data_IF_640278849669
#
_entry.id   IF_640278849669
#
_cell.length_a   1.000
_cell.length_b   1.000
_cell.length_c   1.000
_cell.angle_alpha   90.00
_cell.angle_beta   90.00
_cell.angle_gamma   90.00
#
_symmetry.space_group_name_H-M   'P 1'
#
loop_
_entity.id
_entity.type
_entity.pdbx_description
1 polymer ?
#
# COMPACT_ATOMS: atom_id res chain seq x y z
N UNK A 1 -15.42 -3.30 4.15
CA UNK A 1 -14.77 -2.60 5.20
C UNK A 1 -15.12 -2.92 6.68
N UNK A 2 -16.16 -3.62 6.73
CA UNK A 2 -16.41 -4.30 8.14
C UNK A 2 -15.53 -4.96 8.43
N UNK A 3 -14.77 -5.92 8.04
CA UNK A 3 -14.00 -7.00 8.15
C UNK A 3 -12.54 -5.89 8.81
N UNK A 4 -12.16 -4.68 8.39
CA UNK A 4 -11.10 -4.62 8.89
C UNK A 4 -11.62 -3.69 10.33
N UNK A 5 -13.02 -3.22 10.38
CA UNK A 5 -13.19 -2.73 11.88
C UNK A 5 -12.95 -4.07 12.90
N UNK A 6 -13.64 -5.42 11.99
CA UNK A 6 -13.81 -6.26 13.33
C UNK A 6 -12.22 -7.12 13.67
N UNK A 7 -11.13 -6.78 12.79
CA UNK A 7 -9.52 -7.52 12.92
C UNK A 7 -9.11 -6.25 13.74
N UNK A 8 -8.81 -5.48 15.01
CA UNK A 8 -8.01 -4.30 15.04
C UNK A 8 -6.62 -4.32 15.29
N UNK A 9 -5.89 -5.91 15.56
CA UNK A 9 -5.02 -6.35 15.95
C UNK A 9 -4.01 -6.42 14.73
N UNK A 10 -5.04 -6.30 13.32
CA UNK A 10 -4.03 -6.90 12.03
C UNK A 10 -3.29 -5.10 12.00
N UNK A 11 -2.07 -5.32 11.32
CA UNK A 11 -1.40 -4.03 10.86
C UNK A 11 -2.02 -3.46 9.20
N UNK A 12 -2.08 -2.40 9.01
CA UNK A 12 -3.34 -1.95 7.78
C UNK A 12 -1.87 -0.89 7.51
N UNK A 13 -1.69 -1.21 6.22
CA UNK A 13 -0.18 -0.30 5.29
C UNK A 13 -1.65 0.05 4.20
N UNK A 14 -1.69 1.08 4.07
CA UNK A 14 -2.59 1.72 3.27
C UNK A 14 -1.60 2.82 2.06
N UNK A 15 -1.79 2.57 0.66
CA UNK A 15 -1.23 2.94 -0.66
C UNK A 15 -2.08 4.27 -0.36
N UNK A 16 -1.33 5.46 -0.23
CA UNK A 16 -1.88 7.00 -0.64
C UNK A 16 -3.45 7.18 -0.60
N UNK A 17 -4.09 7.43 -1.89
CA UNK A 17 -5.45 8.08 -1.87
C UNK A 17 -6.30 6.48 -1.53
N UNK A 18 -5.89 5.96 -0.71
CA UNK A 18 -6.41 4.04 -0.29
C UNK A 18 -7.02 5.09 1.23
N UNK A 19 -6.20 6.06 1.55
CA UNK A 19 -6.23 6.61 3.10
C UNK A 19 -7.35 7.39 3.16
N UNK A 20 -7.82 8.00 2.00
CA UNK A 20 -9.14 8.64 1.91
C UNK A 20 -10.40 7.63 2.15
N UNK A 21 -10.04 6.39 1.81
CA UNK A 21 -11.39 5.34 2.14
C UNK A 21 -11.72 4.85 3.48
N UNK A 22 -10.15 4.79 3.89
CA UNK A 22 -10.16 3.69 5.18
C UNK A 22 -10.41 5.00 6.21
N UNK A 23 -10.16 6.10 6.37
CA UNK A 23 -10.57 7.27 7.09
C UNK A 23 -11.93 7.67 6.77
N UNK A 24 -12.75 7.92 5.56
CA UNK A 24 -14.43 7.92 5.37
C UNK A 24 -15.14 6.91 6.39
N UNK A 25 -14.27 5.85 6.06
CA UNK A 25 -14.85 4.48 6.92
C UNK A 25 -15.20 4.28 8.22
N UNK A 26 -14.04 5.54 9.15
CA UNK A 26 -13.84 5.73 10.62
C UNK A 26 -12.85 4.41 11.06
N UNK A 27 -12.00 4.37 9.94
CA UNK A 27 -10.66 3.26 10.29
C UNK A 27 -9.32 4.37 10.23
N UNK A 28 -8.49 3.86 10.81
CA UNK A 28 -7.20 4.15 11.09
C UNK A 28 -5.84 3.56 10.34
N UNK A 29 -5.39 4.10 9.63
CA UNK A 29 -3.99 3.17 9.16
C UNK A 29 -2.55 3.22 10.05
N UNK A 30 -2.28 2.06 10.03
CA UNK A 30 -1.31 1.78 10.95
C UNK A 30 0.31 2.58 10.13
N UNK A 31 0.02 2.60 8.36
CA UNK A 31 1.19 2.78 7.86
C UNK A 31 0.31 3.19 6.75
N UNK A 32 1.15 4.62 6.11
CA UNK A 32 0.76 4.97 4.49
C UNK A 32 1.71 5.16 3.93
N UNK A 33 1.79 4.31 2.96
CA UNK A 33 2.94 4.77 1.83
C UNK A 33 2.17 5.31 0.51
N UNK A 34 3.24 6.85 0.02
CA UNK A 34 2.70 7.72 -0.39
C UNK A 34 3.88 8.53 -0.93
N UNK A 35 3.62 8.75 -2.45
CA UNK A 35 4.46 9.75 -3.22
C UNK A 35 3.75 11.09 -3.45
N UNK A 36 2.85 11.48 -2.33
CA UNK A 36 2.21 12.85 -2.01
C UNK A 36 1.47 13.25 -2.80
N UNK A 37 0.63 12.43 -4.31
CA UNK A 37 -0.33 12.91 -4.86
C UNK A 37 -2.04 12.54 -4.78
N UNK A 38 -2.30 12.23 -3.63
CA UNK A 38 -3.18 11.70 -3.46
C UNK A 38 -4.44 12.38 -2.14
N UNK A 39 -4.97 12.28 -1.51
CA UNK A 39 -5.81 13.19 -0.97
C UNK A 39 -4.96 14.06 0.50
N UNK A 40 -4.38 14.85 0.23
CA UNK A 40 -3.92 15.66 1.35
C UNK A 40 -4.51 16.14 2.66
N UNK A 41 -5.74 16.28 2.07
CA UNK A 41 -6.36 16.56 3.70
C UNK A 41 -6.41 15.55 4.43
N UNK A 42 -6.49 13.84 4.12
CA UNK A 42 -6.61 12.54 4.49
C UNK A 42 -4.83 12.44 5.05
N UNK A 43 -4.27 12.62 4.26
CA UNK A 43 -2.86 12.22 4.76
C UNK A 43 -2.48 13.42 5.76
N UNK A 44 -2.38 14.71 5.68
CA UNK A 44 -2.40 15.49 7.11
C UNK A 44 -3.21 15.10 8.26
N UNK A 45 -4.53 14.22 8.17
CA UNK A 45 -4.90 13.57 9.59
C UNK A 45 -4.28 12.14 9.42
N UNK A 46 -4.02 11.35 8.81
CA UNK A 46 -3.57 10.31 9.47
C UNK A 46 -2.12 10.46 9.96
N UNK A 47 -0.91 11.61 9.50
CA UNK A 47 0.13 11.99 10.07
C UNK A 47 0.05 12.96 11.06
N UNK A 48 -0.75 13.32 11.53
CA UNK A 48 -1.00 14.28 12.55
C UNK A 48 -0.94 13.05 13.89
N UNK A 49 -1.35 11.92 13.49
CA UNK A 49 -1.43 10.93 14.63
C UNK A 49 -0.42 9.62 14.66
N UNK A 50 -0.05 8.82 15.15
CA UNK A 50 1.01 7.78 15.36
C UNK A 50 0.94 6.78 14.15
N UNK A 51 0.27 7.19 13.31
CA UNK A 51 0.65 6.51 11.44
C UNK A 51 1.98 6.59 11.33
N UNK A 52 2.65 5.45 10.63
CA UNK A 52 3.69 5.97 9.94
C UNK A 52 3.87 6.28 8.31
N UNK A 53 4.50 7.33 8.06
CA UNK A 53 3.81 7.80 6.84
C UNK A 53 5.36 7.44 6.19
N UNK A 54 5.31 6.32 5.17
CA UNK A 54 6.00 5.98 4.46
C UNK A 54 6.33 7.15 2.96
N UNK A 55 7.04 8.10 2.96
CA UNK A 55 7.06 8.90 1.86
C UNK A 55 8.12 8.53 0.67
N UNK A 56 7.45 8.34 -0.46
CA UNK A 56 8.13 7.94 -1.24
C UNK A 56 8.87 9.31 -2.24
N UNK A 57 9.71 9.68 -2.45
CA UNK A 57 10.47 10.56 -3.38
C UNK A 57 11.16 10.03 -4.34
N UNK A 58 10.08 11.08 -5.61
CA UNK A 58 10.45 11.12 -6.86
C UNK A 58 10.59 12.21 -7.90
N UNK A 59 11.30 12.01 -9.21
CA UNK A 59 11.65 13.67 -9.69
C UNK A 59 10.59 14.64 -10.16
N UNK A 60 9.18 13.98 -9.67
CA UNK A 60 8.00 14.83 -10.21
C UNK A 60 7.32 14.97 -9.15
N UNK A 61 7.34 14.85 -7.69
CA UNK A 61 6.96 15.10 -6.43
C UNK A 61 7.70 15.84 -5.74
N UNK A 62 9.18 16.71 -5.97
CA UNK A 62 10.06 17.59 -5.27
C UNK A 62 9.20 18.98 -4.25
N UNK A 63 8.34 19.49 -5.70
CA UNK A 63 7.28 20.50 -5.02
C UNK A 63 6.77 19.97 -4.11
N UNK A 64 6.19 18.83 -3.34
CA UNK A 64 4.85 18.35 -2.77
C UNK A 64 6.06 18.15 -1.52
N UNK A 65 7.19 17.36 -1.20
CA UNK A 65 7.94 17.08 -0.38
C UNK A 65 8.01 18.03 0.89
N UNK A 66 7.69 19.25 0.90
CA UNK A 66 7.51 20.16 1.53
C UNK A 66 6.22 19.85 3.08
N UNK A 67 5.27 18.86 2.20
CA UNK A 67 4.31 18.94 3.35
C UNK A 67 4.47 17.65 4.79
N UNK A 68 5.96 16.76 4.42
CA UNK A 68 6.35 15.91 5.23
C UNK A 68 6.67 17.15 6.97
N UNK A 69 6.52 18.24 6.80
CA UNK A 69 6.54 19.23 8.10
C UNK A 69 5.20 18.54 8.62
N UNK A 70 4.64 18.03 8.39
CA UNK A 70 3.15 17.84 8.88
C UNK A 70 2.74 16.49 9.55
N UNK A 71 3.96 16.05 9.43
CA UNK A 71 3.87 14.14 9.97
C UNK A 71 4.80 14.20 11.05
N UNK A 72 3.57 13.50 12.11
CA UNK A 72 4.67 13.01 13.18
C UNK A 72 5.70 11.96 13.18
N UNK A 73 5.31 11.21 12.57
CA UNK A 73 6.31 9.94 12.04
C UNK A 73 6.57 9.68 10.74
N UNK A 74 7.68 10.06 10.18
CA UNK A 74 7.75 9.82 8.43
C UNK A 74 9.37 9.30 8.66
N UNK A 75 8.99 8.26 8.12
CA UNK A 75 10.17 8.14 6.77
C UNK A 75 10.23 7.98 5.52
N UNK A 76 11.49 8.56 4.85
CA UNK A 76 12.05 8.38 3.88
C UNK A 76 12.32 7.05 2.70
N UNK A 77 11.48 7.11 2.07
CA UNK A 77 11.80 5.97 0.68
C UNK A 77 11.89 6.73 -0.39
N UNK A 78 13.17 5.71 -1.51
CA UNK A 78 13.66 5.90 -2.98
C UNK A 78 13.26 4.79 -3.76
N UNK A 79 13.18 5.41 -5.19
CA UNK A 79 13.69 4.04 -6.01
C UNK A 79 14.68 3.53 -6.76
N UNK A 80 15.96 4.38 -5.87
CA UNK A 80 17.60 4.19 -6.06
C UNK A 80 18.31 3.31 -5.31
N UNK A 81 19.42 3.22 -5.03
CA UNK A 81 20.11 2.60 -4.11
C UNK A 81 20.06 3.86 -2.54
N UNK A 82 19.49 3.30 -1.54
CA UNK A 82 19.52 3.88 -0.07
C UNK A 82 20.66 4.36 0.30
N UNK A 83 20.16 5.74 0.48
CA UNK A 83 21.45 7.22 1.21
C UNK A 83 21.04 7.12 2.86
N UNK A 84 21.67 7.55 3.82
CA UNK A 84 21.32 7.31 5.19
C UNK A 84 20.03 7.43 5.73
N UNK A 85 19.20 8.13 6.10
CA UNK A 85 17.84 7.73 6.05
C UNK A 85 17.15 7.15 5.39
N UNK A 86 17.03 7.26 4.08
CA UNK A 86 16.06 7.16 2.84
C UNK A 86 16.52 5.80 2.84
N UNK A 87 15.58 4.71 2.21
CA UNK A 87 15.30 3.43 2.49
C UNK A 87 14.94 3.18 1.10
N UNK A 88 15.42 1.79 0.65
CA UNK A 88 14.56 1.32 -0.62
C UNK A 88 14.28 -0.15 -0.28
N UNK A 89 12.73 0.25 0.02
CA UNK A 89 12.15 -1.74 0.33
C UNK A 89 11.68 -2.38 -1.03
N UNK A 90 11.76 -1.69 -2.02
CA UNK A 90 11.18 -2.03 -3.39
C UNK A 90 10.38 -1.66 -3.71
N UNK A 91 9.40 -2.27 -4.85
CA UNK A 91 7.98 -1.84 -5.40
C UNK A 91 8.16 -0.78 -6.27
N UNK A 92 7.15 -0.59 -6.82
CA UNK A 92 6.94 1.02 -8.06
C UNK A 92 6.02 1.46 -7.93
N UNK A 93 4.37 1.50 -7.48
CA UNK A 93 3.54 2.02 -7.33
C UNK A 93 3.22 2.26 -5.83
N UNK A 94 2.98 2.83 -5.32
CA UNK A 94 2.40 2.78 -3.61
C UNK A 94 1.54 1.34 -3.42
N UNK A 95 0.79 1.06 -4.26
CA UNK A 95 0.12 -0.50 -3.92
C UNK A 95 1.06 -1.42 -3.51
N UNK A 96 1.65 -1.90 -4.50
CA UNK A 96 3.21 -2.83 -4.70
C UNK A 96 4.32 -2.86 -3.58
N UNK A 97 4.41 -1.38 -3.78
CA UNK A 97 5.19 -1.04 -2.47
C UNK A 97 4.54 -1.14 -0.94
N UNK A 98 3.60 -1.12 -0.33
CA UNK A 98 3.08 -1.95 0.74
C UNK A 98 3.45 -3.52 0.56
N UNK A 99 3.19 -4.14 0.05
CA UNK A 99 4.02 -5.36 -0.28
C UNK A 99 4.97 -5.70 0.08
N UNK A 100 5.69 -4.72 -0.81
CA UNK A 100 7.35 -5.13 -0.55
C UNK A 100 7.64 -4.40 1.55
N UNK A 101 7.36 -3.56 1.42
CA UNK A 101 6.98 -3.08 2.84
C UNK A 101 7.21 -4.15 3.94
N UNK A 102 5.92 -4.44 3.28
CA UNK A 102 5.66 -6.06 4.59
C UNK A 102 6.52 -7.34 4.61
N UNK A 103 6.66 -7.21 2.94
CA UNK A 103 7.54 -8.56 2.95
C UNK A 103 9.22 -8.26 3.67
N UNK A 104 9.50 -7.52 3.74
CA UNK A 104 10.46 -6.68 4.05
C UNK A 104 10.58 -6.57 5.54
N UNK A 105 9.79 -6.95 5.76
CA UNK A 105 9.54 -6.84 7.62
C UNK A 105 9.13 -8.26 8.10
N UNK A 106 9.59 -9.30 7.11
CA UNK A 106 8.84 -10.87 7.63
C UNK A 106 7.50 -11.31 7.69
N UNK A 107 6.09 -10.15 7.49
CA UNK A 107 4.99 -10.49 7.64
C UNK A 107 4.97 -11.86 7.21
N UNK A 108 4.31 -12.82 8.14
CA UNK A 108 3.79 -14.26 7.83
C UNK A 108 2.99 -14.42 6.65
N UNK A 109 1.71 -13.45 6.64
CA UNK A 109 0.99 -12.99 5.55
C UNK A 109 0.61 -11.84 5.23
N UNK A 110 0.46 -11.66 3.58
CA UNK A 110 0.17 -10.27 3.53
C UNK A 110 -0.98 -10.23 2.46
N UNK A 111 -2.38 -9.64 3.12
CA UNK A 111 -3.37 -9.93 2.11
C UNK A 111 -3.66 -8.75 1.07
N UNK A 112 -3.50 -8.62 0.20
CA UNK A 112 -3.53 -7.47 -1.08
C UNK A 112 -5.21 -7.13 -1.25
N UNK A 113 -6.09 -5.75 -0.92
CA UNK A 113 -6.86 -5.43 -1.02
C UNK A 113 -7.58 -4.48 -1.74
N UNK A 114 -8.19 -4.45 -2.91
CA UNK A 114 -8.11 -3.21 -3.56
C UNK A 114 -7.47 -2.87 -5.09
N UNK A 115 -6.61 -3.38 -5.16
CA UNK A 115 -5.18 -3.44 -6.10
C UNK A 115 -6.24 -4.03 -7.60
N UNK A 116 -6.58 -2.93 -8.47
CA UNK A 116 -6.92 -3.84 -9.60
C UNK A 116 -6.14 -3.87 -10.46
N UNK A 117 -5.97 -4.82 -11.24
CA UNK A 117 -4.69 -5.12 -12.61
C UNK A 117 -5.41 -4.91 -14.01
N UNK A 118 -6.80 -5.23 -13.80
CA UNK A 118 -7.39 -5.12 -15.37
C UNK A 118 -7.44 -3.44 -15.65
N UNK A 119 -8.71 -3.45 -16.23
CA UNK A 119 -8.92 -1.72 -16.92
C UNK A 119 -9.72 -0.94 -16.16
N UNK A 120 -9.78 -1.41 -14.90
CA UNK A 120 -10.89 -0.45 -14.29
C UNK A 120 -10.08 0.60 -12.92
N UNK A 121 -10.72 1.65 -13.11
CA UNK A 121 -9.44 2.39 -12.20
C UNK A 121 -10.54 2.94 -10.97
N UNK A 122 -10.03 2.59 -9.74
CA UNK A 122 -10.78 2.57 -8.34
C UNK A 122 -11.02 4.27 -8.55
N UNK A 123 -12.67 4.93 -7.49
CA UNK A 123 -12.69 5.85 -7.28
C UNK A 123 -11.43 6.84 -6.37
N UNK A 124 -10.58 6.21 -5.66
CA UNK A 124 -9.63 6.70 -4.55
C UNK A 124 -8.53 6.50 -4.93
N UNK A 125 -8.19 6.16 -6.77
CA UNK A 125 -6.95 5.89 -7.20
C UNK A 125 -5.88 7.34 -7.32
N UNK A 126 -6.78 8.24 -7.96
CA UNK A 126 -6.58 9.80 -8.20
C UNK A 126 -7.79 10.56 -8.44
N UNK A 127 -7.81 11.86 -8.18
CA UNK A 127 -9.05 12.17 -8.53
C UNK A 127 -9.00 12.95 -10.46
N UNK A 128 -7.85 12.96 -11.06
CA UNK A 128 -8.04 12.73 -12.25
C UNK A 128 -7.26 11.75 -13.36
N UNK A 129 -7.52 11.17 -13.79
CA UNK A 129 -6.40 10.33 -14.68
C UNK A 129 -5.92 10.92 -15.50
N UNK A 130 -5.00 11.61 -15.77
CA UNK A 130 -4.98 12.75 -16.97
C UNK A 130 -4.33 11.61 -17.91
N UNK A 131 -3.76 10.69 -18.16
CA UNK A 131 -3.28 9.21 -19.17
C UNK A 131 -3.77 7.87 -18.63
N UNK A 132 -4.94 7.36 -19.13
CA UNK A 132 -5.19 6.11 -18.81
C UNK A 132 -4.43 4.89 -19.23
N UNK A 133 -4.05 5.00 -20.40
CA UNK A 133 -3.21 3.98 -20.95
C UNK A 133 -1.53 3.98 -19.94
N UNK A 134 -1.26 4.81 -19.79
CA UNK A 134 -0.22 5.36 -18.62
C UNK A 134 -0.27 4.61 -17.26
N UNK A 135 -1.46 4.99 -16.64
CA UNK A 135 -1.59 4.21 -15.59
C UNK A 135 -1.83 2.72 -15.11
N UNK A 136 -2.44 2.27 -16.51
CA UNK A 136 -2.72 0.97 -16.88
C UNK A 136 -1.44 -0.12 -17.12
N UNK A 137 -0.46 0.76 -17.47
CA UNK A 137 0.89 0.11 -18.19
C UNK A 137 1.88 0.03 -16.70
N UNK A 138 1.83 1.37 -15.80
CA UNK A 138 2.12 1.26 -14.59
C UNK A 138 1.58 0.19 -13.95
N UNK A 139 0.28 -0.09 -13.19
CA UNK A 139 -0.32 -1.12 -12.61
C UNK A 139 0.07 -2.36 -13.12
N UNK A 140 0.19 -2.96 -14.72
CA UNK A 140 1.04 -3.83 -15.22
C UNK A 140 2.03 -4.44 -14.61
N UNK A 141 2.63 -3.21 -14.36
CA UNK A 141 4.37 -3.36 -13.63
C UNK A 141 4.19 -3.57 -12.53
N UNK A 142 3.66 -3.32 -11.62
CA UNK A 142 2.96 -3.62 -10.52
C UNK A 142 3.24 -4.77 -10.33
N UNK A 143 2.18 -5.39 -10.91
CA UNK A 143 1.57 -6.44 -11.09
C UNK A 143 3.18 -7.67 -11.38
N UNK A 144 3.77 -7.40 -12.64
CA UNK A 144 4.72 -8.10 -12.61
C UNK A 144 6.09 -8.12 -11.29
N UNK A 145 6.17 -7.14 -10.71
CA UNK A 145 7.05 -7.26 -9.80
C UNK A 145 6.45 -7.76 -8.47
N UNK A 146 5.20 -7.57 -8.31
CA UNK A 146 4.63 -8.88 -7.17
C UNK A 146 4.69 -9.73 -7.29
N UNK A 147 4.33 -10.76 -8.77
CA UNK A 147 4.61 -11.95 -9.22
C UNK A 147 5.90 -12.12 -9.48
N UNK A 148 7.18 -11.40 -9.30
CA UNK A 148 7.95 -12.07 -9.26
C UNK A 148 8.89 -11.88 -7.61
N UNK A 149 8.07 -10.94 -6.55
CA UNK A 149 8.33 -11.34 -5.34
C UNK A 149 7.50 -12.68 -4.75
N UNK A 150 6.56 -13.24 -5.62
CA UNK A 150 5.80 -14.08 -4.98
C UNK A 150 6.71 -15.63 -4.96
N UNK A 151 7.79 -15.09 -6.22
CA UNK A 151 9.11 -16.18 -6.09
C UNK A 151 9.82 -16.16 -4.98
N UNK A 152 10.12 -15.60 -4.35
CA UNK A 152 10.78 -15.32 -3.42
C UNK A 152 10.55 -15.04 -2.01
N UNK A 153 9.42 -14.86 -1.78
CA UNK A 153 8.67 -14.23 -0.44
C UNK A 153 8.67 -15.34 0.49
N UNK A 154 9.07 -15.63 1.44
CA UNK A 154 8.73 -16.33 2.49
C UNK A 154 7.54 -16.13 3.31
N UNK A 155 6.41 -14.98 2.63
CA UNK A 155 4.91 -14.86 3.17
C UNK A 155 3.91 -15.53 2.82
N UNK A 156 3.12 -15.97 3.46
CA UNK A 156 1.73 -16.25 2.76
C UNK A 156 0.60 -15.28 2.02
N UNK A 157 0.91 -15.29 0.91
CA UNK A 157 0.48 -14.09 -0.59
C UNK A 157 -0.60 -14.66 -0.40
N UNK A 158 -1.89 -13.03 -0.23
CA UNK A 158 -3.09 -13.42 -0.80
C UNK A 158 -3.75 -12.28 -1.28
N UNK A 159 -4.81 -12.19 -2.07
CA UNK A 159 -5.18 -11.19 -3.17
C UNK A 159 -6.40 -11.07 -3.20
N UNK A 160 -7.29 -9.98 -3.18
CA UNK A 160 -8.62 -9.77 -3.83
C UNK A 160 -8.81 -10.42 -5.37
N UNK A 161 -7.73 -10.27 -6.49
CA UNK A 161 -7.51 -10.09 -7.88
C UNK A 161 -6.21 -10.93 -8.23
N UNK A 162 -6.93 -11.50 -8.94
CA UNK A 162 -5.43 -12.69 -9.77
C UNK A 162 -4.33 -11.76 -10.08
N UNK A 163 -3.46 -12.53 -9.42
CA UNK A 163 -1.33 -12.55 -9.42
C UNK A 163 -1.12 -13.71 -9.67
N UNK A 164 -0.29 -13.68 -10.19
CA UNK A 164 0.31 -15.09 -10.19
C UNK A 164 1.45 -15.00 -9.20
N UNK A 165 1.19 -16.12 -8.55
CA UNK A 165 2.07 -17.06 -7.01
C UNK A 165 1.23 -16.29 -5.81
N UNK A 166 0.11 -15.52 -6.11
CA UNK A 166 -1.05 -15.51 -4.61
C UNK A 166 -2.05 -16.19 -4.35
N UNK A 167 -2.43 -16.57 -3.17
CA UNK A 167 -3.65 -17.21 -3.52
C UNK A 167 -4.76 -16.06 -3.46
N UNK A 168 -5.65 -16.61 -4.76
CA UNK A 168 -6.56 -15.57 -4.76
C UNK A 168 -7.83 -15.64 -3.84
N UNK A 169 -8.69 -14.88 -2.90
CA UNK A 169 -9.63 -14.86 -2.24
C UNK A 169 -10.65 -14.06 -2.55
N UNK A 170 -11.92 -14.32 -1.99
CA UNK A 170 -13.14 -13.02 -1.57
C UNK A 170 -12.95 -12.16 -0.39
N UNK A 171 -13.60 -11.50 -0.52
CA UNK A 171 -14.03 -10.69 1.13
C UNK A 171 -14.34 -11.60 2.35
N UNK A 172 -15.11 -12.35 1.93
CA UNK A 172 -15.86 -13.25 3.05
C UNK A 172 -14.58 -13.51 3.77
N UNK A 173 -13.64 -14.33 2.60
CA UNK A 173 -12.67 -15.49 3.32
C UNK A 173 -11.90 -15.11 4.27
N UNK A 174 -11.45 -13.72 3.89
CA UNK A 174 -10.50 -12.79 4.93
C UNK A 174 -10.39 -13.00 6.58
N UNK A 175 -11.95 -13.27 7.18
CA UNK A 175 -11.77 -13.79 8.72
C UNK A 175 -11.24 -14.96 8.75
N UNK A 176 -11.43 -15.72 8.17
CA UNK A 176 -10.92 -17.40 8.34
C UNK A 176 -9.22 -17.26 8.35
N UNK A 177 -8.76 -16.43 7.19
CA UNK A 177 -7.29 -16.31 7.20
C UNK A 177 -6.51 -15.65 8.22
N UNK A 178 -7.55 -14.71 8.91
CA UNK A 178 -6.87 -14.14 9.94
C UNK A 178 -6.74 -14.78 11.12
N UNK A 179 -8.22 -15.85 11.37
CA UNK A 179 -8.30 -16.70 12.25
C UNK A 179 -7.46 -17.44 12.79
N UNK A 180 -7.02 -18.18 11.01
CA UNK A 180 -6.43 -19.63 11.16
C UNK A 180 -5.13 -19.19 11.80
N UNK A 181 -5.28 -19.88 13.00
CA UNK A 181 -4.32 -20.14 14.12
C UNK A 181 -3.33 -21.32 13.44
N UNK A 182 -2.65 -20.91 12.52
CA UNK A 182 -1.17 -21.90 12.00
C UNK A 182 -0.62 -20.84 11.06
N UNK A 183 1.04 -20.89 11.50
CA UNK A 183 1.57 -21.57 12.74
C UNK A 183 2.48 -20.35 13.63
N UNK A 184 2.26 -20.91 14.81
CA UNK A 184 3.20 -20.44 15.72
C UNK A 184 4.63 -20.98 15.27
#
# INVERSE_FOLDING_TARGET
MPILKKHRKITKIVADGAARAIIENGLKPDIVVTDLDGDIKSLKKAGKTNTIMIIHAHGDNTEKLHFVKNFKNCIGTTQTKSTGRIHNFGGFTDGDRCVFLANHFKAKKIILLGMDFGTRIGKYSKATVVNRTVKIAKLRRGKKLLEWLAKKSGSELYSTTKIKGFIKINLRSIDNIITAKNAF
#
